data_IF_950961619580
#
_entry.id   IF_950961619580
#
_cell.length_a   1.000
_cell.length_b   1.000
_cell.length_c   1.000
_cell.angle_alpha   90.00
_cell.angle_beta   90.00
_cell.angle_gamma   90.00
#
_symmetry.space_group_name_H-M   'P 1'
#
loop_
_entity.id
_entity.type
_entity.pdbx_description
1 polymer ?
#
# COMPACT_ATOMS: atom_id res chain seq x y z
N UNK A 1 14.43 -3.21 7.60
CA UNK A 1 13.77 -2.30 6.93
C UNK A 1 14.14 -1.30 6.34
N UNK A 2 14.04 -0.55 5.26
CA UNK A 2 14.95 0.46 4.71
C UNK A 2 13.85 1.16 3.70
N UNK A 3 13.79 2.85 4.65
CA UNK A 3 12.89 3.73 3.61
C UNK A 3 13.06 3.83 2.39
N UNK A 4 12.61 4.09 1.13
CA UNK A 4 13.36 4.75 -0.43
C UNK A 4 12.31 6.29 -0.49
N UNK A 5 13.01 6.74 -1.21
CA UNK A 5 11.77 8.08 -1.92
C UNK A 5 11.05 7.64 -2.57
N UNK A 6 9.86 8.23 -2.74
CA UNK A 6 8.88 8.59 -3.85
C UNK A 6 9.89 8.31 -5.55
N UNK A 7 10.72 8.93 -5.47
CA UNK A 7 11.18 8.66 -7.09
C UNK A 7 12.07 7.75 -7.39
N UNK A 8 12.73 7.06 -5.97
CA UNK A 8 13.23 5.80 -6.08
C UNK A 8 12.16 4.80 -6.52
N UNK A 9 11.28 4.73 -5.68
CA UNK A 9 9.55 3.47 -5.64
C UNK A 9 9.43 3.96 -6.98
N UNK A 10 9.31 5.33 -8.26
CA UNK A 10 8.40 5.45 -9.24
C UNK A 10 9.77 4.76 -9.94
N UNK A 11 10.52 4.80 -10.17
CA UNK A 11 11.87 4.65 -10.84
C UNK A 11 12.48 3.31 -10.86
N UNK A 12 11.95 2.43 -9.96
CA UNK A 12 12.66 0.93 -9.50
C UNK A 12 11.52 0.24 -10.03
N UNK A 13 10.41 0.31 -10.09
CA UNK A 13 8.53 -0.53 -10.50
C UNK A 13 9.14 -1.80 -9.57
N UNK A 14 8.68 -1.71 -8.48
CA UNK A 14 8.98 -2.80 -7.49
C UNK A 14 7.82 -3.89 -8.20
N UNK A 15 7.97 -5.23 -8.09
CA UNK A 15 7.04 -6.28 -8.37
C UNK A 15 5.70 -5.57 -7.89
N UNK A 16 4.82 -5.67 -8.46
CA UNK A 16 3.75 -4.18 -8.13
C UNK A 16 2.84 -5.67 -6.84
N UNK A 17 2.49 -7.11 -7.46
CA UNK A 17 2.03 -8.01 -6.28
C UNK A 17 2.60 -7.49 -4.72
N UNK A 18 4.14 -6.76 -4.31
CA UNK A 18 4.92 -6.71 -3.47
C UNK A 18 4.05 -5.78 -2.95
N UNK A 19 3.29 -4.55 -2.97
CA UNK A 19 3.67 -3.67 -3.22
C UNK A 19 2.06 -3.14 -2.09
N UNK A 20 2.10 -2.94 -0.92
CA UNK A 20 1.09 -2.97 0.12
C UNK A 20 1.13 -1.26 0.67
N UNK A 21 -0.29 -0.26 0.88
CA UNK A 21 -0.47 0.77 1.57
C UNK A 21 -1.06 0.51 2.88
N UNK A 22 -0.86 0.64 4.12
CA UNK A 22 -1.38 0.52 5.13
C UNK A 22 -1.38 1.97 6.05
N UNK A 23 -2.54 2.04 6.65
CA UNK A 23 -2.38 2.94 7.82
C UNK A 23 -2.56 2.57 9.23
N UNK A 24 -1.55 3.08 9.60
CA UNK A 24 -1.74 3.26 11.06
C UNK A 24 -2.20 4.23 12.04
N UNK A 25 -2.95 4.09 12.66
CA UNK A 25 -3.71 5.22 13.80
C UNK A 25 -3.91 4.19 15.19
N UNK A 26 -3.63 5.11 16.07
CA UNK A 26 -3.90 4.65 17.71
C UNK A 26 -3.26 2.98 17.66
N UNK A 27 -2.12 2.78 17.24
CA UNK A 27 -2.08 1.51 17.09
C UNK A 27 -2.50 0.10 16.45
N UNK A 28 -3.29 0.51 15.86
CA UNK A 28 -4.20 -0.17 14.83
C UNK A 28 -3.69 0.17 13.26
N UNK A 29 -3.69 -1.22 12.48
CA UNK A 29 -3.56 -1.40 11.06
C UNK A 29 -4.73 -1.03 10.36
N UNK A 30 -4.75 -0.47 9.37
CA UNK A 30 -5.81 -0.47 8.31
C UNK A 30 -5.10 -0.55 6.79
N UNK A 31 -6.06 -1.48 6.03
CA UNK A 31 -5.64 -1.58 4.69
C UNK A 31 -6.15 0.11 4.02
N UNK A 32 -5.32 0.28 3.01
CA UNK A 32 -5.64 1.39 1.93
C UNK A 32 -5.89 0.95 0.84
N UNK A 33 -4.33 0.01 0.07
CA UNK A 33 -4.83 -0.99 -1.21
C UNK A 33 -3.33 -1.35 -1.23
N UNK A 34 -3.22 -1.83 -2.84
CA UNK A 34 -2.28 -2.72 -3.19
C UNK A 34 -1.84 -2.11 -4.44
N UNK A 35 -1.35 -2.54 -5.03
CA UNK A 35 -0.47 -3.28 -6.65
C UNK A 35 -0.55 -4.34 -6.54
N UNK A 36 -1.68 -4.73 -8.17
CA UNK A 36 -1.56 -6.05 -8.69
C UNK A 36 -1.28 -5.90 -10.42
N UNK A 37 -0.31 -7.36 -10.56
CA UNK A 37 -0.12 -7.53 -11.93
C UNK A 37 -1.26 -7.47 -12.80
N UNK A 38 -2.11 -7.29 -12.58
CA UNK A 38 -3.64 -8.02 -13.39
C UNK A 38 -3.86 -7.59 -14.46
N UNK A 39 -4.31 -8.57 -15.60
CA UNK A 39 -4.28 -8.09 -16.80
C UNK A 39 -5.41 -7.04 -17.29
N UNK A 40 -6.20 -6.27 -16.12
CA UNK A 40 -7.33 -4.96 -16.63
C UNK A 40 -6.95 -4.11 -15.58
N UNK A 41 -6.46 -3.94 -14.74
CA UNK A 41 -6.01 -3.03 -13.67
C UNK A 41 -4.63 -3.15 -13.10
N UNK A 42 -4.45 -2.12 -12.28
CA UNK A 42 -3.13 -2.53 -11.45
C UNK A 42 -3.19 -2.48 -10.16
N UNK A 43 -4.12 -1.51 -9.49
CA UNK A 43 -4.55 -1.20 -8.31
C UNK A 43 -5.99 -1.48 -7.74
N UNK A 44 -5.64 -1.91 -6.36
CA UNK A 44 -7.08 -1.79 -5.43
C UNK A 44 -7.15 -1.64 -4.44
N UNK A 45 -7.99 -0.30 -4.10
CA UNK A 45 -8.26 0.39 -2.80
C UNK A 45 -9.45 0.35 -1.93
N UNK A 46 -9.42 0.39 -0.81
CA UNK A 46 -10.50 0.22 0.24
C UNK A 46 -11.68 2.05 -0.14
N UNK A 47 -12.50 1.40 -0.47
CA UNK A 47 -13.41 2.16 -0.57
C UNK A 47 -14.10 3.04 0.70
N UNK A 48 -13.93 2.35 1.84
CA UNK A 48 -13.45 3.06 3.50
C UNK A 48 -12.39 2.38 4.09
N UNK A 49 -11.90 2.78 4.29
CA UNK A 49 -10.45 2.35 5.11
C UNK A 49 -10.41 1.77 6.87
N UNK A 50 -11.66 2.54 7.20
CA UNK A 50 -11.99 2.24 8.52
C UNK A 50 -12.99 1.22 8.88
N UNK A 51 -13.40 0.43 7.56
CA UNK A 51 -13.77 -0.60 7.74
C UNK A 51 -12.42 -2.07 7.27
N UNK A 52 -11.38 -1.45 6.67
CA UNK A 52 -10.38 -2.28 6.42
C UNK A 52 -9.46 -2.32 7.66
N UNK A 53 -9.79 -2.19 9.00
CA UNK A 53 -8.93 -2.84 10.31
C UNK A 53 -8.39 -4.16 10.12
N UNK A 54 -6.86 -4.36 10.38
CA UNK A 54 -6.32 -5.71 10.26
C UNK A 54 -6.56 -6.37 11.16
N UNK A 55 -6.27 -7.69 11.65
CA UNK A 55 -6.04 -8.11 12.89
C UNK A 55 -4.54 -8.45 13.35
N UNK A 56 -4.44 -7.68 13.91
CA UNK A 56 -2.91 -7.82 14.66
C UNK A 56 -2.55 -8.89 15.07
N UNK A 57 -3.07 -10.24 15.06
CA UNK A 57 -2.56 -11.70 15.06
C UNK A 57 -2.01 -11.64 14.10
N UNK A 58 -2.88 -11.74 12.70
CA UNK A 58 -2.17 -12.16 11.55
C UNK A 58 -1.31 -11.68 11.07
N UNK A 59 -1.10 -10.33 11.04
CA UNK A 59 -0.13 -9.10 10.74
C UNK A 59 1.40 -9.00 11.49
N UNK A 60 1.22 -9.30 12.94
CA UNK A 60 2.21 -9.09 13.94
C UNK A 60 2.83 -10.72 14.46
N UNK A 61 1.84 -11.57 14.50
CA UNK A 61 2.45 -12.82 14.80
C UNK A 61 2.95 -13.61 13.62
N UNK A 62 2.63 -13.54 12.54
CA UNK A 62 2.44 -14.69 11.41
C UNK A 62 2.87 -13.88 10.29
N UNK A 63 3.72 -12.26 10.71
CA UNK A 63 4.01 -11.40 9.18
C UNK A 63 3.01 -11.63 7.57
N UNK A 64 1.84 -12.38 7.60
CA UNK A 64 1.49 -13.01 6.70
C UNK A 64 0.28 -11.52 6.69
N UNK A 65 0.70 -10.43 5.77
CA UNK A 65 0.27 -9.14 5.40
C UNK A 65 -0.83 -9.73 4.28
N UNK A 66 -0.59 -10.89 3.49
CA UNK A 66 -1.78 -11.05 2.74
C UNK A 66 -3.28 -11.89 3.45
N UNK A 67 -3.32 -11.97 4.67
CA UNK A 67 -4.56 -13.11 5.06
C UNK A 67 -4.75 -11.94 6.05
N UNK A 68 -3.93 -11.31 6.54
CA UNK A 68 -4.57 -9.65 7.38
C UNK A 68 -5.81 -9.15 6.61
N UNK A 69 -5.07 -8.79 4.97
CA UNK A 69 -6.09 -7.99 4.14
C UNK A 69 -6.62 -8.99 3.72
N UNK A 70 -7.28 -10.02 3.46
CA UNK A 70 -8.14 -10.90 2.74
C UNK A 70 -9.04 -11.33 3.82
N UNK A 71 -8.83 -11.04 4.92
CA UNK A 71 -9.87 -11.40 6.23
C UNK A 71 -10.30 -10.11 6.92
N UNK A 72 -10.02 -9.17 6.38
CA UNK A 72 -10.43 -7.94 7.18
C UNK A 72 -11.88 -7.56 6.34
N UNK A 73 -13.07 -6.89 6.89
CA UNK A 73 -14.45 -7.12 6.95
C UNK A 73 -14.72 -6.54 5.46
N UNK A 74 -13.36 -4.68 5.42
CA UNK A 74 -13.85 -4.15 3.89
C UNK A 74 -13.25 -4.73 2.56
N UNK A 75 -12.66 -5.92 2.86
CA UNK A 75 -11.82 -6.53 1.87
C UNK A 75 -12.91 -6.86 0.53
N UNK A 76 -14.65 -7.18 0.71
CA UNK A 76 -15.32 -7.20 -0.15
C UNK A 76 -15.54 -6.15 -1.19
N UNK A 77 -15.06 -4.85 -0.28
CA UNK A 77 -15.68 -3.67 -0.94
C UNK A 77 -14.51 -2.36 -1.22
N UNK A 78 -13.90 -3.34 -1.89
CA UNK A 78 -12.32 -2.67 -2.83
C UNK A 78 -12.80 -2.25 -4.10
N UNK A 79 -12.30 -0.97 -4.33
CA UNK A 79 -12.27 -0.23 -5.95
C UNK A 79 -11.26 -0.39 -6.65
N UNK A 80 -11.49 -1.15 -7.80
CA UNK A 80 -10.48 -1.15 -9.04
C UNK A 80 -9.80 0.30 -9.80
N UNK A 81 -8.73 0.33 -9.68
CA UNK A 81 -7.81 1.71 -10.22
C UNK A 81 -7.01 1.13 -11.20
N UNK A 82 -6.37 2.46 -12.25
CA UNK A 82 -5.88 1.93 -13.60
C UNK A 82 -6.32 0.82 -13.99
N UNK A 83 -7.69 1.11 -14.19
CA UNK A 83 -8.66 -0.22 -14.92
C UNK A 83 -7.94 0.30 -16.76
N UNK A 84 -7.91 -1.03 -17.28
CA UNK A 84 -7.59 -0.80 -18.67
C UNK A 84 -8.88 -1.24 -19.33
N UNK A 85 -9.76 -0.52 -20.63
CA UNK A 85 -10.31 -1.24 -21.69
C UNK A 85 -9.22 -2.10 -22.51
N UNK A 86 -10.09 -3.64 -23.23
CA UNK A 86 -9.66 -4.34 -23.78
C UNK A 86 -8.89 -3.46 -24.76
N UNK A 87 -8.64 -2.52 -25.44
CA UNK A 87 -7.26 -2.00 -26.08
C UNK A 87 -6.42 -1.85 -25.38
N UNK A 88 -6.17 -1.55 -24.15
CA UNK A 88 -5.43 -1.08 -23.09
C UNK A 88 -5.35 0.49 -22.79
N UNK A 89 -6.67 0.82 -23.23
CA UNK A 89 -6.85 2.42 -22.71
C UNK A 89 -7.59 2.48 -21.21
N UNK A 90 -6.59 3.31 -20.68
CA UNK A 90 -7.22 4.01 -18.83
C UNK A 90 -8.61 4.20 -19.43
N UNK A 91 -9.71 3.35 -18.35
CA UNK A 91 -10.92 3.52 -18.33
C UNK A 91 -11.34 4.98 -17.97
N UNK A 92 -10.76 4.64 -16.79
CA UNK A 92 -11.03 6.80 -15.65
C UNK A 92 -10.07 7.61 -16.37
N UNK A 93 -10.08 8.47 -16.69
CA UNK A 93 -9.95 10.08 -17.59
C UNK A 93 -8.94 10.26 -16.07
N UNK A 94 -9.59 10.63 -15.04
CA UNK A 94 -8.62 10.83 -13.88
C UNK A 94 -7.28 10.94 -13.84
N UNK A 95 -7.14 9.07 -14.24
CA UNK A 95 -6.03 7.98 -13.91
C UNK A 95 -4.93 8.81 -14.94
N UNK A 96 -5.45 9.39 -16.03
CA UNK A 96 -4.38 9.83 -16.79
C UNK A 96 -3.48 11.13 -16.57
N UNK A 97 -3.47 11.94 -15.52
CA UNK A 97 -3.59 13.19 -14.51
C UNK A 97 -1.96 12.16 -14.12
N UNK A 98 -1.68 11.06 -14.39
CA UNK A 98 -0.43 10.48 -13.56
C UNK A 98 0.25 9.74 -14.56
N UNK A 99 1.68 9.85 -14.80
CA UNK A 99 2.28 9.03 -15.82
C UNK A 99 2.14 7.35 -15.61
N UNK A 100 2.32 7.17 -14.31
CA UNK A 100 2.13 5.36 -14.54
C UNK A 100 1.07 5.32 -13.21
N UNK A 101 1.12 3.81 -13.10
CA UNK A 101 0.62 3.15 -11.72
C UNK A 101 1.05 3.46 -10.36
N UNK A 102 2.49 3.63 -10.42
CA UNK A 102 3.15 4.05 -9.04
C UNK A 102 2.85 5.05 -8.36
N UNK A 103 3.18 6.06 -9.52
CA UNK A 103 2.43 7.96 -8.90
C UNK A 103 1.09 7.65 -8.95
N UNK A 104 -0.15 7.11 -9.54
CA UNK A 104 -1.37 7.07 -9.33
C UNK A 104 -1.55 6.19 -7.80
N UNK A 105 -0.77 5.29 -8.06
CA UNK A 105 -0.97 4.62 -6.33
C UNK A 105 -0.76 5.39 -5.09
N UNK A 106 0.51 6.53 -4.99
CA UNK A 106 0.79 7.29 -4.16
C UNK A 106 -0.23 8.54 -3.83
N UNK A 107 -0.78 8.90 -4.80
CA UNK A 107 -2.00 9.45 -4.66
C UNK A 107 -3.11 9.31 -3.34
N UNK A 108 -2.78 7.79 -3.32
CA UNK A 108 -3.55 7.85 -2.31
C UNK A 108 -3.27 7.27 -0.98
N UNK A 109 -2.03 7.53 -0.41
CA UNK A 109 -1.18 7.83 0.37
C UNK A 109 -0.83 8.90 0.98
N UNK A 110 -1.02 8.74 2.27
CA UNK A 110 -0.80 10.54 2.86
C UNK A 110 0.79 10.32 2.95
N UNK A 111 1.09 11.37 2.33
CA UNK A 111 2.81 11.96 2.66
C UNK A 111 3.23 12.21 4.02
N UNK A 112 4.37 11.91 4.94
CA UNK A 112 5.13 11.32 5.91
C UNK A 112 4.06 13.50 6.38
N UNK A 113 4.19 13.29 7.51
CA UNK A 113 3.93 14.55 8.64
C UNK A 113 4.78 14.91 9.46
N UNK A 114 5.13 15.72 9.85
CA UNK A 114 5.98 16.36 11.45
C UNK A 114 5.73 17.40 11.80
N UNK A 115 5.25 17.37 12.99
CA UNK A 115 4.41 18.55 13.90
C UNK A 115 3.19 18.94 12.81
N UNK A 116 2.40 18.24 12.03
CA UNK A 116 0.85 18.86 11.52
C UNK A 116 1.59 19.30 10.21
N UNK A 117 2.91 19.36 9.87
CA UNK A 117 3.06 19.53 8.16
C UNK A 117 3.59 18.53 7.52
N UNK A 118 2.89 18.14 6.21
CA UNK A 118 3.20 17.43 4.88
C UNK A 118 4.06 17.77 4.63
N UNK A 119 5.18 16.66 4.19
CA UNK A 119 6.07 16.89 3.41
C UNK A 119 5.51 16.74 1.91
N UNK A 120 5.81 17.79 1.08
CA UNK A 120 5.23 17.16 -0.35
C UNK A 120 6.00 16.29 -0.79
N UNK A 121 5.40 15.08 -1.69
CA UNK A 121 6.58 14.00 -2.20
C UNK A 121 7.15 13.24 -1.62
N UNK A 122 7.05 13.70 -0.06
CA UNK A 122 7.29 12.44 0.37
C UNK A 122 7.04 11.24 1.51
N UNK A 123 6.73 10.32 0.89
CA UNK A 123 5.68 9.38 1.18
C UNK A 123 6.61 8.38 2.54
N UNK A 124 6.04 8.22 3.40
CA UNK A 124 7.25 6.61 4.24
C UNK A 124 6.87 5.26 3.71
N UNK A 125 7.78 5.12 2.46
CA UNK A 125 7.25 3.75 1.73
C UNK A 125 8.96 3.16 2.25
N UNK A 126 8.56 1.84 2.45
CA UNK A 126 9.39 0.91 3.27
C UNK A 126 9.59 -0.38 2.72
N UNK A 127 10.85 -0.53 2.31
CA UNK A 127 11.23 -1.86 1.84
C UNK A 127 11.88 -3.18 3.37
N UNK A 128 11.05 -4.34 3.42
CA UNK A 128 10.34 -4.31 4.40
C UNK A 128 10.12 -6.51 4.14
N UNK A 129 10.52 -7.07 5.04
CA UNK A 129 10.29 -8.38 4.88
C UNK A 129 9.41 -8.58 6.04
N UNK A 130 8.27 -9.91 6.14
CA UNK A 130 7.48 -10.46 6.89
C UNK A 130 8.37 -10.88 8.14
N UNK A 131 9.13 -10.79 8.73
CA UNK A 131 10.07 -10.99 9.81
C UNK A 131 10.27 -9.75 10.40
N UNK A 132 10.26 -8.47 9.67
CA UNK A 132 10.59 -7.26 9.69
C UNK A 132 8.81 -6.88 10.35
N UNK A 133 7.67 -7.10 9.74
CA UNK A 133 6.58 -6.87 9.89
C UNK A 133 6.53 -7.42 11.23
N UNK A 134 6.58 -8.81 11.62
CA UNK A 134 6.31 -9.42 12.89
C UNK A 134 6.95 -8.39 13.76
N UNK A 135 8.22 -8.34 13.69
CA UNK A 135 8.69 -7.60 14.97
C UNK A 135 9.07 -6.60 15.00
N UNK A 136 8.81 -5.25 14.19
CA UNK A 136 9.15 -4.29 14.20
C UNK A 136 7.76 -3.52 13.70
N UNK A 137 6.77 -3.91 13.22
CA UNK A 137 5.49 -3.14 12.85
C UNK A 137 4.85 -2.04 14.01
N UNK A 138 5.15 -2.98 15.13
CA UNK A 138 4.37 -2.32 16.34
C UNK A 138 4.96 -0.94 17.27
N UNK A 139 6.53 -0.78 16.23
CA UNK A 139 7.24 0.21 16.95
C UNK A 139 6.71 1.51 15.52
N UNK A 140 6.39 1.43 14.68
CA UNK A 140 5.30 2.57 13.68
C UNK A 140 4.30 3.30 14.14
N UNK A 141 4.97 4.39 13.74
CA UNK A 141 4.03 5.70 14.36
C UNK A 141 2.64 5.67 13.72
N UNK A 142 1.96 6.42 14.27
CA UNK A 142 0.78 7.02 13.43
C UNK A 142 1.22 7.57 11.94
N UNK A 143 0.26 7.06 10.68
CA UNK A 143 0.83 7.30 9.33
C UNK A 143 0.02 6.64 8.61
N UNK A 144 0.29 7.18 7.49
CA UNK A 144 0.26 5.83 6.51
C UNK A 144 1.81 5.72 5.74
N UNK A 145 2.15 4.55 5.30
CA UNK A 145 2.65 3.29 4.66
C UNK A 145 2.98 2.78 3.43
N UNK A 146 3.71 2.91 2.74
CA UNK A 146 3.65 1.92 1.21
C UNK A 146 4.78 0.85 2.05
N UNK A 147 4.40 -0.31 2.54
CA UNK A 147 5.52 -1.58 2.05
C UNK A 147 5.46 -2.46 1.32
N UNK A 148 6.85 -2.30 0.76
CA UNK A 148 7.47 -3.27 -0.43
C UNK A 148 7.79 -4.63 0.10
N UNK A 149 6.85 -5.81 0.23
CA UNK A 149 6.91 -7.17 0.78
C UNK A 149 7.95 -7.55 0.89
N UNK A 150 9.16 -7.78 1.36
CA UNK A 150 10.33 -8.69 0.59
C UNK A 150 10.13 -10.30 0.82
N UNK A 151 9.79 -11.04 0.12
CA UNK A 151 9.73 -12.10 0.29
C UNK A 151 11.06 -13.36 1.02
N UNK A 152 11.12 -13.74 2.21
CA UNK A 152 12.70 -14.29 2.35
C UNK A 152 12.81 -15.43 1.52
N UNK A 153 13.98 -15.01 0.51
CA UNK A 153 13.74 -16.27 -0.72
C UNK A 153 14.40 -17.26 0.13
N UNK A 154 14.00 -18.72 -0.10
CA UNK A 154 14.24 -19.90 0.67
C UNK A 154 15.21 -20.28 0.13
#
# INVERSE_FOLDING_TARGET
>A
MKRLSDKKFIEMKPDMDKVVAIRIKNGNFYFIGWMEEAEQYSIQIADDINECMLDRSELIVNGNVYEAITHCNGYDNLRYVWEKDSTGNLINTDDRKYDNAYQRFLSFVKCYERNGVASENDHDILLISEDEISNFSDLLRDGDYVWIVESVDA
#
